data_IF_232873419137
#
_entry.id   IF_232873419137
#
_cell.length_a   1.000
_cell.length_b   1.000
_cell.length_c   1.000
_cell.angle_alpha   90.00
_cell.angle_beta   90.00
_cell.angle_gamma   90.00
#
_symmetry.space_group_name_H-M   'P 1'
#
loop_
_entity.id
_entity.type
_entity.pdbx_description
1 polymer ?
#
# COMPACT_ATOMS: atom_id res chain seq x y z
N UNK A 1 -51.22 -13.22 -43.27
CA UNK A 1 -49.71 -12.97 -44.05
C UNK A 1 -49.27 -11.70 -42.83
N UNK A 2 -48.06 -12.42 -42.54
CA UNK A 2 -46.80 -11.99 -41.92
C UNK A 2 -47.15 -10.83 -40.56
N UNK A 3 -46.82 -11.98 -39.61
CA UNK A 3 -46.30 -11.48 -38.28
C UNK A 3 -44.63 -10.63 -38.69
N UNK A 4 -44.54 -9.68 -37.22
CA UNK A 4 -42.91 -9.28 -36.83
C UNK A 4 -43.51 -8.82 -35.34
N UNK A 5 -42.76 -9.75 -34.64
CA UNK A 5 -43.09 -9.17 -32.72
C UNK A 5 -41.45 -8.99 -32.62
N UNK A 6 -41.07 -8.53 -31.42
CA UNK A 6 -39.64 -7.92 -31.21
C UNK A 6 -38.81 -8.93 -30.53
N UNK A 7 -37.61 -8.70 -31.06
CA UNK A 7 -36.55 -9.95 -30.44
C UNK A 7 -35.83 -9.83 -29.09
N UNK A 8 -36.19 -11.09 -28.70
CA UNK A 8 -35.64 -10.97 -27.44
C UNK A 8 -33.98 -11.57 -27.33
N UNK A 9 -32.77 -10.87 -26.93
CA UNK A 9 -31.32 -11.48 -26.44
C UNK A 9 -31.40 -12.18 -25.83
N UNK A 10 -31.06 -13.70 -26.74
CA UNK A 10 -30.58 -15.07 -26.11
C UNK A 10 -29.35 -14.97 -25.63
N UNK A 11 -28.99 -15.53 -24.35
CA UNK A 11 -27.94 -15.47 -23.46
C UNK A 11 -27.31 -16.98 -24.55
N UNK A 12 -26.19 -16.82 -25.21
CA UNK A 12 -25.29 -17.77 -25.42
C UNK A 12 -24.32 -18.69 -24.85
N UNK A 13 -24.38 -19.35 -23.74
CA UNK A 13 -23.80 -20.13 -23.11
C UNK A 13 -22.81 -21.10 -24.28
N UNK A 14 -21.59 -20.49 -24.20
CA UNK A 14 -20.54 -21.87 -25.12
C UNK A 14 -20.18 -22.22 -24.59
N UNK A 15 -20.64 -24.13 -24.35
CA UNK A 15 -19.61 -25.25 -23.95
C UNK A 15 -19.09 -25.66 -24.87
N UNK A 16 -17.37 -26.67 -24.62
CA UNK A 16 -16.75 -26.86 -24.84
C UNK A 16 -16.41 -27.91 -25.79
N UNK A 17 -17.82 -28.28 -26.69
CA UNK A 17 -17.74 -29.12 -27.72
C UNK A 17 -18.08 -28.08 -29.38
N UNK A 18 -18.09 -26.61 -29.28
CA UNK A 18 -18.15 -26.33 -30.46
C UNK A 18 -16.71 -26.06 -31.29
N UNK A 19 -15.77 -26.03 -31.10
CA UNK A 19 -14.55 -25.67 -31.22
C UNK A 19 -13.78 -26.95 -32.20
N UNK A 20 -14.69 -28.06 -32.60
CA UNK A 20 -13.63 -28.81 -33.96
C UNK A 20 -15.04 -29.40 -34.56
N UNK A 21 -15.51 -28.65 -35.32
CA UNK A 21 -15.59 -29.22 -37.29
C UNK A 21 -15.71 -27.93 -37.73
N UNK A 22 -14.38 -27.57 -38.56
CA UNK A 22 -14.68 -26.75 -39.85
C UNK A 22 -13.56 -26.04 -40.21
N UNK A 23 -12.36 -26.81 -40.80
CA UNK A 23 -12.41 -26.26 -41.82
C UNK A 23 -10.75 -27.35 -42.86
N UNK A 24 -11.37 -28.79 -43.91
CA UNK A 24 -10.91 -28.63 -44.79
C UNK A 24 -11.32 -28.40 -45.83
N UNK A 25 -10.02 -28.43 -46.52
CA UNK A 25 -9.69 -27.89 -48.14
C UNK A 25 -9.51 -26.18 -48.98
N UNK A 26 -8.06 -26.12 -48.97
CA UNK A 26 -7.91 -25.78 -50.24
C UNK A 26 -6.21 -25.77 -50.28
N UNK A 27 -5.66 -25.76 -51.19
CA UNK A 27 -4.95 -25.08 -51.73
C UNK A 27 -3.30 -25.40 -51.14
N UNK A 28 -1.92 -26.34 -52.03
CA UNK A 28 -0.97 -26.03 -51.86
C UNK A 28 -0.25 -24.38 -52.29
N UNK A 29 0.62 -24.63 -51.66
CA UNK A 29 1.64 -22.64 -51.99
C UNK A 29 2.45 -23.73 -51.26
N UNK A 30 4.26 -23.25 -51.81
CA UNK A 30 5.32 -23.76 -51.79
C UNK A 30 5.60 -22.74 -50.68
N UNK A 31 6.28 -24.11 -49.72
CA UNK A 31 7.36 -23.72 -48.87
C UNK A 31 8.14 -22.93 -48.90
N UNK A 32 7.78 -21.79 -48.79
CA UNK A 32 8.76 -20.86 -48.43
C UNK A 32 8.91 -20.68 -47.01
N UNK A 33 10.54 -21.29 -46.27
CA UNK A 33 10.20 -21.15 -44.92
C UNK A 33 10.18 -20.08 -44.20
N UNK A 34 8.89 -19.36 -43.84
CA UNK A 34 9.35 -18.17 -42.85
C UNK A 34 9.98 -18.87 -41.50
N UNK A 35 11.27 -17.67 -41.37
CA UNK A 35 12.03 -17.76 -40.64
C UNK A 35 11.13 -17.97 -39.28
N UNK A 36 11.51 -19.30 -38.48
CA UNK A 36 10.70 -19.11 -36.77
C UNK A 36 11.53 -18.14 -36.35
N UNK A 37 10.82 -17.14 -36.15
CA UNK A 37 11.52 -16.03 -35.03
C UNK A 37 11.55 -16.59 -33.97
N UNK A 38 12.98 -16.74 -33.79
CA UNK A 38 13.20 -17.23 -32.32
C UNK A 38 12.83 -16.66 -31.31
N UNK A 39 12.14 -17.01 -30.61
CA UNK A 39 11.42 -16.74 -29.26
C UNK A 39 12.33 -15.65 -28.72
N UNK A 40 12.38 -14.50 -28.23
CA UNK A 40 13.22 -13.47 -27.59
C UNK A 40 13.33 -14.05 -26.07
N UNK A 41 14.08 -14.84 -26.02
CA UNK A 41 14.42 -15.25 -24.48
C UNK A 41 13.76 -14.41 -23.08
N UNK A 42 14.12 -13.00 -23.69
CA UNK A 42 13.66 -11.87 -22.44
C UNK A 42 12.50 -11.04 -23.73
N UNK A 43 11.43 -11.62 -23.44
CA UNK A 43 10.37 -10.29 -24.50
C UNK A 43 9.68 -9.00 -23.77
N UNK A 44 9.57 -8.06 -24.09
CA UNK A 44 9.01 -6.76 -23.69
C UNK A 44 8.07 -7.41 -23.18
N UNK A 45 8.17 -7.12 -21.69
CA UNK A 45 6.25 -7.36 -21.16
C UNK A 45 5.86 -5.72 -20.55
N UNK A 46 6.46 -4.74 -20.77
CA UNK A 46 5.74 -3.56 -20.69
C UNK A 46 4.78 -2.87 -22.06
N UNK A 47 3.73 -2.69 -21.51
CA UNK A 47 2.93 -1.88 -22.51
C UNK A 47 3.36 -1.79 -23.71
N UNK A 48 3.04 -1.64 -25.02
CA UNK A 48 3.57 -0.98 -26.46
C UNK A 48 3.25 0.33 -26.02
N UNK A 49 4.52 1.58 -26.33
CA UNK A 49 4.65 2.78 -25.97
C UNK A 49 3.16 4.08 -25.74
N UNK A 50 2.19 3.28 -27.01
CA UNK A 50 1.28 3.67 -27.19
C UNK A 50 -0.25 3.99 -26.09
N UNK A 51 0.21 2.59 -25.70
CA UNK A 51 -0.55 2.43 -24.36
C UNK A 51 -0.42 2.40 -23.11
N UNK A 52 0.77 3.06 -22.41
CA UNK A 52 0.91 3.63 -21.51
C UNK A 52 0.58 4.70 -21.18
N UNK A 53 0.09 4.48 -19.61
CA UNK A 53 -0.66 5.46 -19.23
C UNK A 53 -0.08 7.08 -18.65
N UNK A 54 1.05 6.64 -18.41
CA UNK A 54 2.24 7.99 -18.71
C UNK A 54 3.53 7.61 -18.61
N UNK A 55 4.42 8.29 -19.47
CA UNK A 55 5.39 8.17 -19.68
C UNK A 55 6.75 9.50 -19.43
N UNK A 56 7.45 8.83 -19.44
CA UNK A 56 8.52 10.11 -18.55
C UNK A 56 10.15 9.90 -19.54
N UNK A 57 10.17 10.98 -19.96
CA UNK A 57 11.88 11.09 -20.67
C UNK A 57 13.19 10.34 -19.47
N UNK A 58 13.06 10.84 -18.35
CA UNK A 58 13.48 10.66 -17.30
C UNK A 58 13.47 8.93 -16.77
N UNK A 59 12.71 8.61 -16.77
CA UNK A 59 12.05 7.24 -16.19
C UNK A 59 12.81 6.42 -17.24
N UNK A 60 12.70 6.23 -18.45
CA UNK A 60 12.74 5.53 -19.62
C UNK A 60 14.82 5.56 -19.68
N UNK A 61 15.34 7.07 -19.69
CA UNK A 61 16.58 7.06 -19.15
C UNK A 61 17.17 6.55 -18.05
N UNK A 62 16.56 6.18 -17.03
CA UNK A 62 17.24 5.81 -16.10
C UNK A 62 17.05 3.88 -16.23
N UNK A 63 16.03 4.13 -17.09
CA UNK A 63 15.88 2.56 -17.43
C UNK A 63 16.99 1.94 -18.17
N UNK A 64 17.54 2.86 -18.68
CA UNK A 64 18.51 2.28 -20.16
C UNK A 64 20.00 2.50 -19.44
N UNK A 65 19.93 3.27 -18.61
CA UNK A 65 21.20 3.32 -17.33
C UNK A 65 21.50 2.41 -16.78
N UNK A 66 20.60 1.96 -15.88
CA UNK A 66 20.55 0.76 -14.98
C UNK A 66 20.74 -0.33 -15.48
N UNK A 67 20.10 -0.38 -16.51
CA UNK A 67 20.05 -1.78 -17.32
C UNK A 67 21.00 -1.92 -17.84
N UNK A 68 21.99 -0.95 -18.60
CA UNK A 68 23.33 -0.87 -18.95
C UNK A 68 24.18 -1.28 -17.62
N UNK A 69 23.77 -1.59 -16.66
CA UNK A 69 25.05 -1.26 -15.64
C UNK A 69 25.02 -2.81 -15.10
N UNK A 70 23.36 -3.06 -14.79
CA UNK A 70 23.47 -5.00 -14.45
C UNK A 70 23.96 -5.51 -15.68
N UNK A 71 24.76 -6.70 -14.95
CA UNK A 71 25.19 -7.76 -16.30
C UNK A 71 24.51 -8.97 -16.28
N UNK A 72 23.74 -9.35 -15.29
CA UNK A 72 22.85 -10.62 -15.54
C UNK A 72 21.55 -9.78 -16.76
N UNK A 73 21.73 -10.63 -17.65
CA UNK A 73 20.36 -10.21 -19.07
C UNK A 73 19.16 -10.36 -18.49
N UNK A 74 18.52 -11.55 -17.38
CA UNK A 74 17.35 -11.78 -16.87
C UNK A 74 16.59 -10.34 -15.33
N UNK A 75 18.12 -10.33 -14.85
CA UNK A 75 17.56 -9.24 -14.17
C UNK A 75 17.81 -7.59 -14.70
N UNK A 76 18.39 -7.43 -15.87
CA UNK A 76 18.23 -6.31 -16.41
C UNK A 76 17.00 -5.85 -16.94
N UNK A 77 16.25 -7.67 -17.72
CA UNK A 77 15.31 -7.58 -18.12
C UNK A 77 14.00 -7.26 -17.21
N UNK A 78 13.79 -8.04 -15.94
CA UNK A 78 12.96 -7.68 -14.57
C UNK A 78 13.12 -6.57 -14.20
N UNK A 79 14.38 -5.54 -14.18
CA UNK A 79 14.54 -4.47 -13.84
C UNK A 79 13.24 -3.61 -14.59
N UNK A 80 13.89 -3.41 -16.08
CA UNK A 80 13.31 -2.95 -17.46
C UNK A 80 11.62 -3.12 -17.26
N UNK A 81 10.77 -3.98 -16.76
CA UNK A 81 9.87 -4.73 -16.92
C UNK A 81 8.78 -3.99 -15.56
N UNK A 82 9.31 -4.27 -14.63
CA UNK A 82 9.25 -3.28 -13.41
C UNK A 82 9.27 -2.37 -12.81
N UNK A 83 10.75 -1.57 -13.09
CA UNK A 83 10.43 -0.39 -12.52
C UNK A 83 9.50 0.75 -13.07
N UNK A 84 9.41 0.78 -14.36
CA UNK A 84 8.19 1.49 -15.15
C UNK A 84 6.64 1.39 -14.51
N UNK A 85 6.37 -0.16 -13.98
CA UNK A 85 5.06 -0.62 -14.75
C UNK A 85 3.82 0.64 -13.30
N UNK A 86 3.82 0.76 -12.73
CA UNK A 86 3.31 2.03 -11.91
C UNK A 86 2.83 2.80 -12.98
N UNK A 87 3.91 3.87 -13.83
CA UNK A 87 3.67 4.42 -14.48
C UNK A 87 2.87 4.02 -15.99
N UNK A 88 3.27 2.88 -15.97
CA UNK A 88 2.79 2.50 -17.26
C UNK A 88 1.60 2.10 -17.32
N UNK A 89 1.11 1.94 -16.32
CA UNK A 89 -0.40 0.49 -16.05
C UNK A 89 -1.06 1.08 -14.99
N UNK A 90 -0.88 2.29 -13.88
CA UNK A 90 -1.69 2.16 -13.09
C UNK A 90 -1.72 3.78 -12.85
N UNK A 91 -1.12 4.53 -13.08
CA UNK A 91 -1.64 6.21 -12.98
C UNK A 91 -2.42 6.72 -13.86
N UNK A 92 -2.98 7.21 -13.54
CA UNK A 92 -4.58 8.19 -13.94
C UNK A 92 -4.36 9.81 -13.95
N UNK A 93 -3.54 10.34 -14.69
CA UNK A 93 -3.51 11.93 -14.50
C UNK A 93 -4.27 12.92 -14.92
N UNK A 94 -5.24 13.59 -14.09
CA UNK A 94 -6.32 14.72 -14.10
C UNK A 94 -5.87 15.82 -13.91
N UNK A 95 -7.21 16.77 -13.83
CA UNK A 95 -7.26 17.86 -13.48
C UNK A 95 -8.62 18.04 -12.68
N UNK A 96 -8.64 18.46 -11.36
CA UNK A 96 -9.75 19.02 -10.75
C UNK A 96 -9.28 20.22 -9.72
N UNK A 97 -10.48 21.17 -10.14
CA UNK A 97 -10.69 21.98 -9.88
C UNK A 97 -9.36 23.25 -10.29
N UNK A 98 -8.99 22.84 -11.28
CA UNK A 98 -7.83 23.64 -11.92
C UNK A 98 -6.47 22.98 -11.71
N UNK A 99 -6.57 22.34 -10.73
CA UNK A 99 -5.20 21.90 -10.38
C UNK A 99 -4.93 20.34 -10.35
N UNK A 100 -3.40 19.99 -10.73
CA UNK A 100 -3.77 18.33 -10.97
C UNK A 100 -3.75 17.57 -9.88
N UNK A 101 -4.16 16.31 -10.31
CA UNK A 101 -4.78 15.37 -9.81
C UNK A 101 -4.37 13.96 -10.28
N UNK A 102 -4.02 13.10 -9.08
CA UNK A 102 -3.50 11.71 -9.97
C UNK A 102 -3.88 10.42 -9.34
N UNK A 103 -4.80 9.48 -9.98
CA UNK A 103 -5.27 8.34 -9.58
C UNK A 103 -4.43 7.06 -9.67
N UNK A 104 -3.91 6.44 -8.73
CA UNK A 104 -2.84 5.35 -9.18
C UNK A 104 -3.40 4.14 -8.52
N UNK A 105 -3.73 3.05 -9.44
CA UNK A 105 -5.04 1.97 -8.44
C UNK A 105 -3.74 0.98 -8.20
N UNK A 106 -3.92 -0.07 -7.67
CA UNK A 106 -2.87 -1.12 -7.57
C UNK A 106 -2.46 -1.99 -7.80
N UNK A 107 -3.44 -1.94 -9.53
CA UNK A 107 -3.25 -2.72 -10.67
C UNK A 107 -4.20 -3.84 -11.18
N UNK A 108 -4.26 -4.81 -10.22
CA UNK A 108 -5.41 -5.80 -10.71
C UNK A 108 -7.03 -5.68 -10.27
N UNK A 109 -6.55 -4.28 -9.02
CA UNK A 109 -7.98 -3.59 -7.91
C UNK A 109 -7.91 -2.25 -8.80
N UNK A 110 -8.93 -2.35 -9.27
CA UNK A 110 -9.23 -0.51 -9.87
C UNK A 110 -9.79 0.34 -8.89
N UNK A 111 -9.15 0.14 -7.54
CA UNK A 111 -9.13 1.37 -6.68
C UNK A 111 -7.44 1.20 -6.09
N UNK A 112 -7.91 3.13 -5.21
CA UNK A 112 -6.59 3.74 -5.10
C UNK A 112 -6.34 3.30 -3.44
N UNK A 113 -5.47 2.43 -2.95
CA UNK A 113 -5.08 2.41 -1.44
C UNK A 113 -3.84 3.38 -1.17
N UNK A 114 -4.37 3.82 0.10
CA UNK A 114 -3.13 5.28 0.27
C UNK A 114 -1.91 4.85 0.56
N UNK A 115 -1.92 3.54 1.00
CA UNK A 115 -0.42 2.97 0.59
C UNK A 115 0.12 2.91 -0.23
N UNK A 116 -0.58 1.65 -1.15
CA UNK A 116 0.21 1.53 -2.59
C UNK A 116 0.42 2.52 -3.59
N UNK A 117 -0.76 4.02 -3.68
CA UNK A 117 -0.09 4.82 -4.24
C UNK A 117 0.77 5.57 -3.81
N UNK A 118 1.36 5.68 -2.60
CA UNK A 118 2.04 5.88 -1.78
C UNK A 118 3.72 5.68 -2.26
N UNK A 119 3.57 3.63 -2.06
CA UNK A 119 4.87 3.38 -2.14
C UNK A 119 5.05 2.93 -3.45
N UNK A 120 4.16 2.84 -4.25
CA UNK A 120 4.27 2.37 -5.98
C UNK A 120 4.79 3.90 -6.45
N UNK A 121 4.93 4.91 -6.26
CA UNK A 121 5.69 6.03 -6.74
C UNK A 121 7.08 6.33 -6.19
N UNK A 122 7.59 6.12 -5.04
CA UNK A 122 8.86 5.85 -4.16
C UNK A 122 9.72 6.04 -4.53
N UNK A 123 10.00 4.82 -5.95
CA UNK A 123 11.25 5.05 -6.68
C UNK A 123 11.74 6.09 -7.25
N UNK A 124 10.57 7.08 -8.15
CA UNK A 124 10.39 8.05 -8.96
C UNK A 124 10.96 9.61 -8.54
N UNK A 125 10.76 9.83 -6.67
CA UNK A 125 10.80 10.72 -6.13
C UNK A 125 12.20 11.21 -6.50
N UNK A 126 13.76 10.82 -6.60
CA UNK A 126 14.92 11.14 -7.24
C UNK A 126 14.73 12.14 -8.35
N UNK A 127 13.81 11.60 -9.33
CA UNK A 127 14.27 11.67 -10.77
C UNK A 127 13.10 13.00 -11.10
N UNK A 128 11.81 13.65 -10.12
CA UNK A 128 11.14 14.78 -10.14
C UNK A 128 11.61 15.97 -10.24
N UNK A 129 12.96 16.27 -9.48
CA UNK A 129 13.27 17.64 -9.55
C UNK A 129 13.99 17.76 -10.81
N UNK A 130 13.48 17.21 -12.21
CA UNK A 130 14.60 17.68 -13.06
C UNK A 130 13.19 17.16 -13.96
N UNK A 131 11.81 16.53 -13.42
CA UNK A 131 11.37 16.18 -15.06
C UNK A 131 10.18 16.69 -14.40
N UNK A 132 9.40 18.09 -14.54
CA UNK A 132 7.98 18.77 -14.87
C UNK A 132 7.15 18.29 -14.59
N UNK A 133 7.00 17.26 -15.49
CA UNK A 133 5.49 15.81 -15.96
C UNK A 133 4.93 15.24 -14.90
N UNK A 134 6.78 14.58 -14.32
CA UNK A 134 6.68 13.82 -13.02
C UNK A 134 6.38 14.03 -11.89
N UNK A 135 6.76 15.21 -11.73
CA UNK A 135 6.41 16.30 -10.45
C UNK A 135 5.06 16.92 -10.42
N UNK A 136 4.82 17.11 -12.00
CA UNK A 136 2.85 17.55 -11.86
C UNK A 136 1.82 15.98 -11.27
N UNK A 137 2.35 14.56 -11.87
CA UNK A 137 1.70 13.13 -11.37
C UNK A 137 2.12 13.01 -9.64
N UNK A 138 3.37 13.65 -9.07
CA UNK A 138 3.41 13.52 -7.35
C UNK A 138 2.30 14.59 -6.99
N UNK A 139 2.44 15.84 -7.78
CA UNK A 139 1.33 16.81 -6.78
C UNK A 139 0.40 16.63 -7.14
N UNK A 140 -0.65 15.70 -8.11
CA UNK A 140 -1.63 15.27 -8.44
C UNK A 140 -2.15 14.22 -7.45
N UNK A 141 -0.98 13.16 -6.97
CA UNK A 141 -1.57 12.61 -6.15
C UNK A 141 -1.48 12.66 -4.57
N UNK A 142 -0.47 13.56 -4.80
CA UNK A 142 -0.42 14.43 -3.18
C UNK A 142 -1.64 14.99 -2.62
N UNK A 143 -2.13 15.70 -4.02
CA UNK A 143 -3.75 15.74 -3.94
C UNK A 143 -4.50 15.06 -3.98
N UNK A 144 -4.63 14.52 -4.48
CA UNK A 144 -5.63 13.27 -4.60
C UNK A 144 -5.06 12.33 -3.21
N UNK A 145 -4.62 12.11 -2.81
CA UNK A 145 -4.80 11.43 -1.14
C UNK A 145 -5.31 12.19 -0.24
N UNK A 146 -5.08 13.79 -0.13
CA UNK A 146 -5.71 14.59 0.84
C UNK A 146 -7.24 14.80 0.81
N UNK A 147 -7.40 14.57 -0.74
CA UNK A 147 -9.27 14.26 -0.80
C UNK A 147 -9.64 13.76 -0.36
N UNK A 148 -9.06 12.18 -0.55
CA UNK A 148 -9.50 10.68 -0.11
C UNK A 148 -9.16 10.73 1.50
N UNK A 149 -8.44 10.64 2.33
CA UNK A 149 -8.70 11.41 3.78
C UNK A 149 -9.94 12.28 4.17
N UNK A 150 -10.00 13.28 3.10
CA UNK A 150 -10.90 14.28 3.47
C UNK A 150 -12.49 13.60 3.35
N UNK A 151 -12.33 12.45 1.93
CA UNK A 151 -13.73 11.45 2.27
C UNK A 151 -13.86 10.76 3.51
N UNK A 152 -13.11 10.22 3.81
CA UNK A 152 -13.32 9.42 5.01
C UNK A 152 -11.97 8.89 5.32
N UNK A 153 -11.25 9.09 6.76
CA UNK A 153 -9.89 9.30 7.36
C UNK A 153 -9.66 8.03 7.88
N UNK A 154 -10.63 6.60 7.94
CA UNK A 154 -10.92 5.44 8.14
C UNK A 154 -10.90 4.48 7.31
N UNK A 155 -10.53 5.05 6.08
CA UNK A 155 -10.34 4.55 4.47
C UNK A 155 -9.26 4.10 3.87
N UNK A 156 -8.71 2.67 4.13
CA UNK A 156 -7.70 2.44 3.22
C UNK A 156 -8.07 2.57 1.80
N UNK A 157 -9.21 2.47 1.25
CA UNK A 157 -9.00 2.47 -0.39
C UNK A 157 -10.35 3.30 -0.59
N UNK A 158 -10.09 3.88 -2.10
CA UNK A 158 -10.98 4.96 -2.33
C UNK A 158 -11.03 4.42 -4.26
N UNK A 159 -12.48 4.80 -4.33
CA UNK A 159 -12.79 5.30 -5.75
C UNK A 159 -12.47 6.24 -6.56
N UNK A 160 -12.37 6.29 -7.77
CA UNK A 160 -12.01 7.29 -8.87
C UNK A 160 -12.71 8.54 -8.46
N UNK A 161 -13.88 8.20 -9.26
CA UNK A 161 -15.86 8.99 -8.70
C UNK A 161 -15.67 9.13 -7.24
N UNK A 162 -15.53 10.21 -6.63
CA UNK A 162 -15.82 10.77 -5.12
C UNK A 162 -17.22 10.71 -5.04
N UNK A 163 -17.98 10.44 -6.23
CA UNK A 163 -19.47 10.36 -5.53
C UNK A 163 -20.04 9.01 -5.66
N UNK A 164 -19.01 8.02 -6.77
CA UNK A 164 -19.81 6.43 -6.54
C UNK A 164 -19.63 5.70 -5.18
N UNK A 165 -20.27 4.44 -5.26
CA UNK A 165 -20.21 3.96 -3.89
C UNK A 165 -19.26 2.77 -4.51
N UNK A 166 -18.96 1.66 -3.71
CA UNK A 166 -18.23 0.65 -3.83
C UNK A 166 -18.87 -0.36 -4.84
N UNK A 167 -18.02 -0.64 -5.64
CA UNK A 167 -18.28 -2.05 -6.10
C UNK A 167 -17.59 -2.80 -6.31
N UNK A 168 -16.49 -3.00 -5.02
CA UNK A 168 -15.81 -4.22 -5.01
C UNK A 168 -16.77 -5.30 -4.01
N UNK A 169 -16.66 -6.61 -4.81
CA UNK A 169 -17.48 -7.55 -4.41
C UNK A 169 -17.62 -7.56 -2.94
N UNK A 170 -16.95 -7.57 -2.18
CA UNK A 170 -16.81 -8.07 -0.93
C UNK A 170 -16.80 -7.02 -0.01
N UNK A 171 -17.14 -5.67 -0.17
CA UNK A 171 -17.24 -4.91 0.35
C UNK A 171 -18.65 -3.75 0.64
N UNK A 172 -19.10 -4.47 -0.56
CA UNK A 172 -20.97 -4.13 -0.66
C UNK A 172 -22.06 -4.22 -0.08
N UNK A 173 -21.62 -5.38 1.22
CA UNK A 173 -22.04 -5.63 2.48
C UNK A 173 -21.63 -5.15 3.60
N UNK A 174 -20.60 -4.80 3.87
CA UNK A 174 -19.64 -4.31 5.00
C UNK A 174 -20.95 -3.99 5.99
N UNK A 175 -20.80 -3.89 7.31
CA UNK A 175 -21.46 -3.49 8.65
C UNK A 175 -20.22 -2.17 8.91
N UNK A 176 -19.96 -0.92 7.73
CA UNK A 176 -19.54 -0.23 8.31
C UNK A 176 -20.29 1.11 8.06
N UNK A 177 -19.77 2.34 8.35
CA UNK A 177 -20.13 3.85 7.84
C UNK A 177 -19.84 4.29 6.78
N UNK A 178 -19.69 3.10 5.40
CA UNK A 178 -19.79 3.13 4.25
C UNK A 178 -20.18 4.19 3.18
N UNK A 179 -19.05 5.61 2.85
CA UNK A 179 -19.21 6.84 2.44
C UNK A 179 -19.16 6.07 0.48
N UNK A 180 -19.68 7.75 0.40
CA UNK A 180 -19.54 7.44 -1.40
C UNK A 180 -18.11 7.92 -1.49
N UNK A 181 -17.34 7.77 -2.27
CA UNK A 181 -15.45 7.65 -2.76
C UNK A 181 -15.06 6.37 -2.28
N UNK A 182 -15.71 5.94 -0.82
CA UNK A 182 -15.14 4.93 -0.52
C UNK A 182 -14.80 3.28 -0.99
N UNK A 183 -13.72 2.68 -1.27
CA UNK A 183 -13.94 1.22 -2.26
C UNK A 183 -14.04 0.30 -1.15
N UNK A 184 -12.91 0.92 0.34
CA UNK A 184 -12.70 -0.44 1.70
C UNK A 184 -12.56 0.76 2.62
N UNK A 185 -13.24 0.25 3.67
CA UNK A 185 -13.44 1.03 5.02
C UNK A 185 -12.28 0.17 5.97
N UNK A 186 -11.57 -0.30 5.68
CA UNK A 186 -10.58 -1.44 6.97
C UNK A 186 -9.57 0.57 7.70
N UNK A 187 -10.06 0.49 8.69
CA UNK A 187 -9.16 0.88 9.59
C UNK A 187 -7.65 0.54 10.18
N UNK A 188 -6.64 1.29 8.89
CA UNK A 188 -5.35 0.70 9.18
C UNK A 188 -4.56 1.86 9.15
N UNK A 189 -3.66 1.86 10.32
CA UNK A 189 -2.74 3.35 11.11
C UNK A 189 -2.07 3.40 9.60
N UNK A 190 -1.49 2.64 8.96
CA UNK A 190 -0.61 2.90 7.87
C UNK A 190 -1.18 3.75 7.07
N UNK A 191 -2.48 3.37 6.28
CA UNK A 191 -2.59 4.30 5.21
C UNK A 191 -2.80 6.06 5.45
N UNK A 192 -2.78 6.37 6.89
CA UNK A 192 -2.72 7.77 7.02
C UNK A 192 -1.16 8.16 6.86
N UNK A 193 0.05 7.08 7.63
CA UNK A 193 1.69 7.43 7.76
C UNK A 193 2.05 7.26 6.44
N UNK A 194 1.58 6.70 5.06
CA UNK A 194 2.14 6.44 3.86
C UNK A 194 1.89 7.79 2.84
N UNK A 195 0.78 8.82 3.18
CA UNK A 195 0.60 9.79 2.41
C UNK A 195 1.61 10.99 3.12
N UNK A 196 1.98 10.82 4.41
CA UNK A 196 2.56 11.90 5.16
C UNK A 196 4.02 11.87 5.06
N UNK A 197 4.42 10.48 4.51
CA UNK A 197 5.58 9.64 4.86
C UNK A 197 6.04 10.00 2.55
N UNK A 198 5.07 9.90 2.26
CA UNK A 198 5.17 10.64 0.51
C UNK A 198 5.38 12.12 0.42
N UNK A 199 4.69 13.19 0.64
CA UNK A 199 5.01 14.50 1.28
C UNK A 199 6.58 14.60 1.95
N UNK A 200 6.79 13.94 2.74
CA UNK A 200 8.35 14.43 3.26
C UNK A 200 9.42 14.32 2.36
N UNK A 201 9.33 12.73 1.82
CA UNK A 201 9.93 12.52 0.63
C UNK A 201 10.03 12.70 -0.48
N UNK A 202 8.68 13.61 -1.26
CA UNK A 202 8.38 14.67 -1.95
C UNK A 202 9.54 15.83 -1.71
N UNK A 203 9.08 16.62 -0.48
CA UNK A 203 9.48 17.97 -0.59
C UNK A 203 11.01 17.52 -0.18
N UNK A 204 11.92 16.50 0.58
CA UNK A 204 13.22 16.30 0.10
C UNK A 204 13.89 16.07 -0.70
N UNK A 205 12.89 15.68 -1.98
CA UNK A 205 13.71 15.21 -3.21
C UNK A 205 13.42 16.26 -4.02
N UNK A 206 12.44 17.51 -4.20
CA UNK A 206 12.68 18.34 -5.19
C UNK A 206 12.67 19.79 -4.37
N UNK A 207 12.01 20.15 -3.12
CA UNK A 207 12.39 21.16 -2.85
C UNK A 207 10.65 22.25 -3.10
N UNK A 208 10.27 21.28 -3.76
CA UNK A 208 8.53 21.72 -3.46
C UNK A 208 7.51 21.65 -2.46
N UNK A 209 7.29 23.56 -2.56
CA UNK A 209 6.27 23.65 -1.67
C UNK A 209 4.49 23.72 -2.26
N UNK A 210 5.13 23.70 -3.60
CA UNK A 210 3.49 23.72 -4.15
C UNK A 210 2.18 22.82 -3.85
N UNK A 211 2.14 21.49 -3.79
CA UNK A 211 1.02 20.73 -3.09
C UNK A 211 1.04 20.65 -1.62
N UNK A 212 1.38 21.00 -1.10
CA UNK A 212 1.18 21.91 0.60
C UNK A 212 0.32 22.79 0.87
N UNK A 213 -0.67 23.03 0.57
CA UNK A 213 -1.94 23.80 0.21
C UNK A 213 -3.28 23.43 1.22
N UNK A 214 -3.90 24.48 1.57
CA UNK A 214 -4.56 24.36 2.22
C UNK A 214 -5.75 23.07 2.46
N UNK A 215 -5.69 22.58 1.94
CA UNK A 215 -6.47 21.21 1.00
C UNK A 215 -5.22 20.17 2.00
N UNK A 216 -4.13 19.84 1.32
CA UNK A 216 -3.22 18.97 1.92
C UNK A 216 -3.35 19.11 3.62
N UNK A 217 -3.38 20.32 3.99
CA UNK A 217 -3.37 20.66 6.00
C UNK A 217 -4.52 20.07 6.22
N UNK A 218 -5.29 20.52 5.36
CA UNK A 218 -7.08 19.75 6.18
C UNK A 218 -6.67 18.62 6.37
N UNK A 219 -6.54 17.87 5.26
CA UNK A 219 -6.39 16.07 5.34
C UNK A 219 -5.11 15.68 6.45
N UNK A 220 -4.46 16.57 6.46
CA UNK A 220 -3.10 16.12 7.41
C UNK A 220 -3.71 16.28 8.89
N UNK A 221 -4.51 17.24 9.49
CA UNK A 221 -5.35 17.81 10.53
C UNK A 221 -6.79 16.58 10.68
N UNK A 222 -7.36 16.10 9.63
CA UNK A 222 -8.21 15.06 9.96
C UNK A 222 -7.09 13.80 9.88
N UNK A 223 -6.04 13.48 9.36
CA UNK A 223 -5.44 12.32 10.08
C UNK A 223 -5.28 12.50 11.10
N UNK A 224 -4.55 13.35 11.68
CA UNK A 224 -3.94 13.46 13.23
C UNK A 224 -5.62 13.18 14.40
N UNK A 225 -6.72 13.98 14.18
CA UNK A 225 -7.58 13.93 14.87
C UNK A 225 -7.95 12.42 14.99
N UNK A 226 -8.37 11.92 13.50
CA UNK A 226 -8.34 10.27 13.58
C UNK A 226 -7.39 9.54 14.51
N UNK A 227 -5.86 9.44 14.43
CA UNK A 227 -5.03 8.85 15.35
C UNK A 227 -5.37 9.46 16.69
N UNK A 228 -5.61 10.42 16.98
CA UNK A 228 -6.16 10.96 17.93
C UNK A 228 -7.17 10.33 18.70
N UNK A 229 -8.64 9.97 18.30
CA UNK A 229 -9.93 9.13 18.26
C UNK A 229 -9.03 8.19 18.25
N UNK A 230 -8.63 7.06 17.78
CA UNK A 230 -8.37 5.99 18.05
C UNK A 230 -6.99 5.40 18.94
N UNK A 231 -6.65 6.51 19.73
CA UNK A 231 -6.11 6.48 21.21
C UNK A 231 -7.41 5.53 21.97
N UNK A 232 -8.41 5.79 21.86
CA UNK A 232 -9.80 5.14 21.95
C UNK A 232 -9.64 6.15 23.87
N UNK A 233 -9.19 6.65 24.29
CA UNK A 233 -8.68 7.21 25.79
C UNK A 233 -10.18 7.41 26.71
N UNK A 234 -10.91 7.74 26.10
CA UNK A 234 -11.96 8.04 26.53
C UNK A 234 -13.52 7.34 26.04
N UNK A 235 -13.31 6.24 25.48
CA UNK A 235 -14.31 5.34 25.02
C UNK A 235 -14.05 4.25 24.37
N UNK A 236 -14.69 3.68 23.11
CA UNK A 236 -14.35 2.49 22.35
C UNK A 236 -13.88 3.36 20.89
N UNK A 237 -14.35 4.39 20.95
CA UNK A 237 -13.93 4.92 19.88
C UNK A 237 -15.66 5.44 18.14
N UNK A 238 -15.09 5.95 17.45
CA UNK A 238 -16.33 6.28 16.65
C UNK A 238 -16.32 4.99 15.36
N UNK A 239 -15.46 4.38 15.38
CA UNK A 239 -14.89 3.16 14.24
C UNK A 239 -15.23 1.52 14.99
N UNK A 240 -16.17 1.11 13.64
CA UNK A 240 -16.60 0.20 14.16
C UNK A 240 -16.81 -0.87 12.41
N UNK A 241 -16.56 -1.78 12.62
CA UNK A 241 -16.37 -3.05 11.06
C UNK A 241 -16.97 -4.28 11.64
N UNK A 242 -17.60 -4.79 10.54
CA UNK A 242 -18.01 -6.41 10.16
C UNK A 242 -17.99 -6.70 8.87
N UNK A 243 -17.35 -8.13 8.21
CA UNK A 243 -17.96 -8.37 7.27
C UNK A 243 -18.33 -9.82 7.61
N UNK A 244 -19.36 -10.23 6.93
CA UNK A 244 -19.91 -11.55 6.65
C UNK A 244 -18.96 -12.27 5.90
N UNK A 245 -18.03 -13.04 6.39
CA UNK A 245 -16.62 -13.90 5.45
C UNK A 245 -16.77 -15.19 6.17
N UNK A 246 -15.84 -16.39 5.58
CA UNK A 246 -15.34 -17.37 6.12
C UNK A 246 -13.83 -17.25 6.53
N UNK A 247 -12.99 -16.05 6.48
CA UNK A 247 -11.78 -15.60 6.80
C UNK A 247 -12.11 -14.99 8.00
N UNK A 248 -11.70 -15.29 9.24
CA UNK A 248 -11.69 -14.65 10.74
C UNK A 248 -11.31 -12.98 10.56
N UNK A 249 -9.89 -13.45 9.09
CA UNK A 249 -8.98 -11.79 9.68
C UNK A 249 -9.77 -10.51 8.89
N UNK A 250 -10.91 -11.15 8.26
CA UNK A 250 -11.32 -10.33 7.19
C UNK A 250 -12.77 -9.15 8.14
N UNK A 251 -12.31 -9.53 9.68
CA UNK A 251 -14.07 -9.19 10.11
C UNK A 251 -13.47 -8.37 11.37
N UNK A 252 -14.31 -7.94 12.21
CA UNK A 252 -13.55 -7.54 13.74
C UNK A 252 -14.81 -8.01 14.53
N UNK A 253 -14.08 -8.97 15.68
CA UNK A 253 -14.71 -9.52 16.98
C UNK A 253 -15.37 -8.04 17.55
N UNK A 254 -16.50 -8.77 18.62
CA UNK A 254 -17.33 -7.86 19.51
C UNK A 254 -18.04 -6.79 19.34
N UNK A 255 -19.07 -6.98 18.09
CA UNK A 255 -19.77 -6.04 17.36
C UNK A 255 -18.76 -5.12 16.40
N UNK A 256 -17.70 -5.15 15.86
CA UNK A 256 -17.22 -4.41 15.35
C UNK A 256 -16.24 -3.78 15.65
N UNK A 257 -15.81 -3.55 16.91
CA UNK A 257 -14.97 -3.03 17.73
C UNK A 257 -13.27 -3.89 17.98
N UNK A 258 -13.64 -4.91 17.68
CA UNK A 258 -12.11 -5.50 17.45
C UNK A 258 -11.90 -5.44 19.19
N UNK A 259 -10.27 -6.57 19.42
CA UNK A 259 -9.80 -6.61 20.74
C UNK A 259 -9.88 -6.00 21.46
N UNK A 260 -10.26 -6.12 22.96
CA UNK A 260 -10.35 -5.21 24.07
C UNK A 260 -8.84 -4.53 24.48
N UNK A 261 -8.29 -3.32 24.58
CA UNK A 261 -6.92 -2.92 25.03
C UNK A 261 -7.35 -2.01 26.26
N UNK A 262 -6.17 -2.17 26.93
CA UNK A 262 -6.11 -0.98 28.23
C UNK A 262 -5.34 0.33 27.48
N UNK A 263 -5.87 1.56 27.54
CA UNK A 263 -6.00 3.06 26.48
C UNK A 263 -4.47 3.50 27.41
N UNK A 264 -3.15 2.99 26.61
CA UNK A 264 -1.87 3.31 26.79
C UNK A 264 -1.32 4.13 26.25
N UNK A 265 -1.96 4.91 25.30
CA UNK A 265 -1.40 6.08 24.60
C UNK A 265 -1.43 5.59 22.66
N UNK A 266 -1.11 4.39 22.61
CA UNK A 266 -0.82 3.69 21.32
C UNK A 266 -2.28 3.84 21.06
N UNK A 267 -1.48 4.20 19.65
CA UNK A 267 -3.31 4.45 18.55
C UNK A 267 -3.79 2.56 17.94
N UNK A 268 -4.66 2.40 18.20
CA UNK A 268 -5.36 0.85 17.47
C UNK A 268 -5.18 1.16 16.22
N UNK A 269 -4.82 0.02 15.20
CA UNK A 269 -5.39 0.02 13.96
C UNK A 269 -5.93 -1.63 14.15
N UNK A 270 -7.01 -1.05 13.52
CA UNK A 270 -8.21 -2.70 13.39
C UNK A 270 -7.84 -3.10 12.44
N UNK A 271 -6.92 -3.53 11.47
CA UNK A 271 -6.29 -3.87 10.28
C UNK A 271 -4.78 -3.72 10.56
N UNK A 272 -4.10 -4.61 9.93
CA UNK A 272 -2.70 -5.00 9.34
C UNK A 272 -2.37 -4.39 7.77
N UNK A 273 -1.22 -3.79 7.09
CA UNK A 273 -1.10 -3.65 5.65
C UNK A 273 -1.31 -4.45 5.01
N UNK A 274 -1.85 -5.67 5.48
CA UNK A 274 -1.98 -6.88 5.01
C UNK A 274 -3.59 -6.98 4.18
N UNK A 275 -4.25 -6.16 4.61
CA UNK A 275 -6.10 -5.63 5.40
C UNK A 275 -6.25 -6.75 5.78
N UNK A 276 -5.43 -7.65 6.90
CA UNK A 276 -5.82 -8.80 7.77
C UNK A 276 -6.32 -7.49 8.78
N UNK A 277 -6.83 -8.07 9.85
CA UNK A 277 -7.54 -8.04 11.08
C UNK A 277 -6.36 -7.68 12.24
N UNK A 278 -5.99 -7.54 12.82
CA UNK A 278 -4.84 -7.38 14.41
C UNK A 278 -5.81 -8.43 15.20
N UNK A 279 -4.60 -9.12 15.83
CA UNK A 279 -4.99 -10.13 17.07
C UNK A 279 -4.89 -8.90 18.24
N UNK A 280 -4.15 -7.93 18.29
CA UNK A 280 -4.18 -7.20 19.19
C UNK A 280 -4.09 -5.95 18.23
N UNK A 281 -5.16 -5.12 19.27
CA UNK A 281 -5.14 -3.26 18.34
C UNK A 281 -4.48 -2.98 17.98
N UNK A 282 -3.01 -2.70 19.28
CA UNK A 282 -2.45 -1.73 18.89
C UNK A 282 -0.70 -2.59 18.09
N UNK A 283 -0.95 -2.37 17.07
CA UNK A 283 0.55 -2.94 15.76
C UNK A 283 1.68 -1.88 15.89
N UNK A 284 2.12 -2.59 16.48
CA UNK A 284 3.52 -2.11 16.96
C UNK A 284 4.44 -1.40 15.99
N UNK A 285 4.72 -2.51 14.44
CA UNK A 285 5.29 -1.31 13.28
C UNK A 285 4.12 -0.12 12.84
N UNK A 286 3.23 -0.08 13.16
CA UNK A 286 2.55 0.43 12.70
C UNK A 286 2.55 1.95 13.45
N UNK A 287 2.69 2.23 14.80
CA UNK A 287 2.68 3.20 15.52
C UNK A 287 3.95 3.31 15.52
N UNK A 288 5.29 2.58 15.29
CA UNK A 288 6.44 3.11 15.11
C UNK A 288 6.63 4.07 14.06
N UNK A 289 6.21 3.60 13.07
CA UNK A 289 5.59 4.19 11.68
C UNK A 289 5.32 5.89 11.73
N UNK A 290 3.69 5.90 12.54
CA UNK A 290 2.98 6.94 12.77
C UNK A 290 3.86 8.13 13.40
N UNK A 291 4.91 7.50 14.38
CA UNK A 291 5.93 8.73 15.07
C UNK A 291 6.24 9.11 14.13
N UNK A 292 7.31 8.19 13.18
CA UNK A 292 8.28 8.74 11.85
C UNK A 292 7.75 9.36 10.91
N UNK A 293 6.18 9.28 10.37
CA UNK A 293 5.48 9.64 9.62
C UNK A 293 4.79 11.58 10.55
N UNK A 294 4.49 11.21 10.98
CA UNK A 294 4.03 12.71 12.14
C UNK A 294 5.14 13.49 12.40
N UNK A 295 6.19 12.98 12.84
CA UNK A 295 7.71 13.92 12.74
C UNK A 295 8.01 14.69 11.40
N UNK A 296 7.85 13.61 10.32
CA UNK A 296 7.58 13.90 8.59
C UNK A 296 7.09 15.02 8.44
N UNK A 297 5.73 14.75 9.01
CA UNK A 297 4.66 15.92 8.73
C UNK A 297 5.24 17.29 9.21
N UNK A 298 5.32 16.95 10.60
CA UNK A 298 5.74 18.46 11.16
C UNK A 298 6.48 19.51 10.37
N UNK A 299 8.11 18.22 10.12
CA UNK A 299 8.90 19.22 9.34
C UNK A 299 8.25 20.09 7.88
N UNK A 300 7.58 19.12 7.49
CA UNK A 300 6.65 19.17 6.08
C UNK A 300 5.87 20.84 6.33
N UNK A 301 5.38 21.02 7.28
CA UNK A 301 4.41 21.58 7.80
C UNK A 301 5.00 23.20 8.18
N UNK A 302 6.20 23.07 9.04
CA UNK A 302 6.92 24.01 9.41
C UNK A 302 7.90 24.66 7.81
N UNK A 303 8.06 23.64 7.50
CA UNK A 303 9.30 24.06 6.89
C UNK A 303 9.02 25.03 5.13
N UNK A 304 7.79 23.95 4.74
CA UNK A 304 7.44 24.11 3.30
C UNK A 304 5.97 25.27 3.20
N UNK A 305 5.54 24.40 4.24
CA UNK A 305 3.62 25.03 4.44
C UNK A 305 3.96 26.50 5.07
N UNK A 306 4.90 26.26 6.54
CA UNK A 306 5.08 27.83 7.04
C UNK A 306 3.80 27.48 8.26
N UNK A 307 3.53 26.10 8.64
CA UNK A 307 2.16 26.43 9.79
C UNK A 307 2.51 25.67 10.98
N UNK A 308 3.31 26.30 11.94
CA UNK A 308 3.67 26.07 12.98
C UNK A 308 2.60 25.64 13.99
N UNK A 309 1.14 25.29 13.83
CA UNK A 309 0.15 24.98 14.44
C UNK A 309 0.57 23.45 13.87
N UNK A 310 0.30 23.06 12.66
CA UNK A 310 0.10 22.14 12.05
C UNK A 310 1.54 20.74 12.94
N UNK A 311 2.93 21.38 12.63
CA UNK A 311 4.05 21.01 13.27
C UNK A 311 3.66 20.69 14.60
N UNK A 312 3.21 21.35 15.51
CA UNK A 312 2.72 21.27 17.14
C UNK A 312 2.24 20.15 17.21
N UNK A 313 0.93 20.04 16.64
CA UNK A 313 -0.04 18.67 16.74
C UNK A 313 0.72 17.56 16.26
N UNK A 314 1.20 17.76 15.54
CA UNK A 314 2.06 16.43 14.74
C UNK A 314 3.28 16.01 15.64
N UNK A 315 4.30 17.49 15.77
CA UNK A 315 5.16 16.55 17.34
C UNK A 315 4.71 15.77 18.64
N UNK A 316 3.26 16.79 18.86
CA UNK A 316 2.79 16.35 20.40
C UNK A 316 2.53 14.86 19.89
N UNK A 317 1.58 14.37 19.15
CA UNK A 317 0.64 13.29 19.19
C UNK A 317 2.01 12.62 19.17
N UNK A 318 3.25 12.54 18.41
CA UNK A 318 4.19 11.72 17.94
C UNK A 318 5.25 11.44 18.73
N UNK A 319 5.43 12.21 20.15
CA UNK A 319 5.95 12.41 21.51
C UNK A 319 5.32 11.40 22.39
N UNK A 320 4.08 11.61 22.61
CA UNK A 320 3.00 10.26 23.03
C UNK A 320 3.00 9.17 22.89
N UNK A 321 3.03 8.92 21.71
CA UNK A 321 2.79 7.75 20.94
C UNK A 321 4.45 7.09 21.10
N UNK A 322 5.61 7.45 20.79
CA UNK A 322 6.51 7.18 21.04
C UNK A 322 7.25 6.96 22.83
N UNK A 323 6.54 7.84 23.55
CA UNK A 323 6.33 7.14 25.43
C UNK A 323 5.75 5.92 25.42
N UNK A 324 4.64 6.40 25.19
CA UNK A 324 3.55 4.61 24.99
C UNK A 324 4.22 3.42 24.33
N UNK A 325 5.12 3.27 23.25
CA UNK A 325 5.85 2.53 22.64
C UNK A 325 7.01 2.31 23.61
N UNK A 326 7.65 2.76 24.42
CA UNK A 326 8.26 2.75 24.90
C UNK A 326 8.63 1.56 26.42
N UNK A 327 7.38 1.98 26.55
CA UNK A 327 6.78 1.03 28.25
C UNK A 327 5.89 -0.14 27.89
N UNK A 328 5.00 -0.44 26.39
CA UNK A 328 4.48 -1.37 26.34
C UNK A 328 4.65 -1.91 24.90
N UNK A 329 5.18 -1.37 24.35
CA UNK A 329 5.58 -1.93 22.63
C UNK A 329 6.56 -2.97 22.70
N UNK A 330 7.39 -3.33 23.85
CA UNK A 330 8.05 -4.61 23.67
C UNK A 330 7.80 -5.80 24.23
N UNK A 331 8.37 -6.74 24.26
CA UNK A 331 8.28 -7.95 24.61
C UNK A 331 9.83 -8.24 25.11
N UNK A 332 9.80 -9.79 26.12
CA UNK A 332 10.79 -10.41 26.10
C UNK A 332 11.64 -11.13 24.88
N UNK A 333 12.46 -11.65 24.56
CA UNK A 333 12.80 -12.23 23.12
C UNK A 333 13.16 -13.37 23.81
N UNK A 334 13.79 -14.79 22.86
CA UNK A 334 14.13 -16.17 23.87
C UNK A 334 15.71 -15.77 24.38
N UNK A 335 16.34 -14.81 24.26
CA UNK A 335 17.03 -14.93 25.32
C UNK A 335 17.12 -14.19 26.33
N UNK A 336 16.02 -13.70 26.65
CA UNK A 336 15.40 -12.25 27.54
C UNK A 336 15.78 -11.22 27.16
N UNK A 337 16.31 -10.81 26.51
CA UNK A 337 16.97 -10.03 25.53
C UNK A 337 15.58 -9.33 25.35
N UNK A 338 15.03 -7.85 25.28
CA UNK A 338 13.83 -7.12 24.32
C UNK A 338 13.88 -6.81 23.31
N UNK A 339 12.84 -7.36 22.52
CA UNK A 339 12.56 -6.60 21.22
C UNK A 339 11.67 -5.99 21.12
N UNK A 340 11.04 -6.02 20.03
CA UNK A 340 9.67 -5.09 19.83
C UNK A 340 8.81 -6.33 19.41
N UNK A 341 7.33 -5.89 19.95
CA UNK A 341 6.48 -7.07 19.56
C UNK A 341 5.69 -6.34 18.60
N UNK A 342 4.98 -7.26 17.70
CA UNK A 342 4.51 -6.94 16.78
C UNK A 342 2.94 -6.40 16.82
N UNK A 343 2.22 -6.89 18.02
CA UNK A 343 0.73 -6.48 18.27
C UNK A 343 1.08 -6.78 19.82
N UNK A 344 0.38 -5.80 20.55
CA UNK A 344 0.11 -5.47 22.27
C UNK A 344 -1.31 -5.31 22.15
N UNK A 345 -1.95 -5.57 23.29
CA UNK A 345 -2.88 -4.78 24.41
C UNK A 345 -3.03 -3.68 25.02
N UNK A 346 -1.47 -3.68 25.16
CA UNK A 346 -1.49 -2.91 26.91
C UNK A 346 -2.00 -3.80 28.17
N UNK A 347 -2.65 -5.00 28.46
CA UNK A 347 -2.97 -5.43 29.32
C UNK A 347 -1.62 -6.23 30.11
N UNK A 348 -0.98 -6.66 29.09
CA UNK A 348 0.53 -6.98 29.04
C UNK A 348 0.36 -8.64 27.95
N UNK A 349 -0.45 -8.53 26.72
CA UNK A 349 -0.19 -9.41 26.04
C UNK A 349 0.63 -8.77 25.00
N UNK A 350 1.21 -9.86 24.39
CA UNK A 350 2.28 -9.54 23.48
C UNK A 350 2.22 -10.83 22.43
N UNK A 351 2.09 -10.21 21.06
CA UNK A 351 2.07 -11.29 19.70
C UNK A 351 3.57 -11.31 19.16
N UNK A 352 4.59 -12.61 19.43
CA UNK A 352 5.58 -12.29 18.63
C UNK A 352 5.24 -12.71 17.07
N UNK A 353 5.41 -11.56 15.66
CA UNK A 353 5.15 -12.10 14.25
C UNK A 353 5.99 -11.43 13.88
N UNK A 354 6.09 -11.84 12.04
CA UNK A 354 6.01 -10.60 11.46
C UNK A 354 5.29 -10.94 10.23
N UNK A 355 5.09 -9.68 9.61
CA UNK A 355 4.42 -10.05 8.04
C UNK A 355 4.97 -9.39 7.29
N UNK A 356 4.69 -9.75 6.09
CA UNK A 356 6.01 -9.22 4.76
C UNK A 356 5.03 -7.71 4.25
N UNK A 357 4.18 -7.29 4.76
CA UNK A 357 3.38 -6.34 4.53
C UNK A 357 4.05 -5.01 5.18
N UNK A 358 3.95 -3.59 4.37
CA UNK A 358 4.92 -2.71 5.31
C UNK A 358 3.95 -1.51 5.68
N UNK A 359 4.10 -1.34 7.15
CA UNK A 359 4.75 -1.30 7.91
C UNK A 359 4.91 -3.14 8.62
N UNK A 360 5.75 -3.48 8.06
CA UNK A 360 5.98 -4.74 9.35
C UNK A 360 7.86 -4.57 10.22
N UNK A 361 7.83 -5.34 11.41
CA UNK A 361 8.62 -5.24 12.12
C UNK A 361 10.20 -5.05 11.50
N UNK A 362 10.65 -6.36 10.66
CA UNK A 362 12.01 -6.35 9.43
C UNK A 362 12.17 -4.88 8.57
N UNK A 363 10.90 -4.18 8.77
CA UNK A 363 10.45 -3.24 7.29
C UNK A 363 11.02 -1.53 7.83
N UNK A 364 11.07 -1.71 9.20
CA UNK A 364 10.53 -0.24 9.59
C UNK A 364 12.16 0.46 9.85
N UNK A 365 13.55 -0.20 9.40
CA UNK A 365 14.52 0.14 9.16
C UNK A 365 14.86 1.38 7.50
N UNK A 366 13.45 0.68 6.01
CA UNK A 366 13.40 0.72 5.55
C UNK A 366 12.46 2.18 5.46
N UNK A 367 11.79 2.28 6.11
CA UNK A 367 10.59 3.00 6.71
C UNK A 367 11.52 4.40 7.44
N UNK A 368 12.62 4.41 7.65
CA UNK A 368 13.37 5.36 8.28
C UNK A 368 12.84 5.27 10.09
N UNK A 369 11.83 4.68 10.38
CA UNK A 369 11.00 5.02 11.78
C UNK A 369 12.01 4.19 12.96
N UNK A 370 13.56 3.37 12.95
CA UNK A 370 13.98 2.95 13.56
C UNK A 370 15.42 2.92 12.96
N UNK A 371 16.41 3.00 13.40
CA UNK A 371 17.80 3.44 13.25
C UNK A 371 18.34 1.73 12.42
N UNK A 372 18.19 1.23 11.45
CA UNK A 372 19.18 0.44 10.80
C UNK A 372 20.19 -0.38 11.55
N UNK A 373 21.10 0.32 12.61
CA UNK A 373 21.88 0.07 13.44
C UNK A 373 21.94 -0.18 14.87
N UNK A 374 20.01 0.12 15.25
CA UNK A 374 19.95 -0.10 16.06
C UNK A 374 19.95 -1.38 16.89
N UNK A 375 20.78 -1.83 18.20
CA UNK A 375 20.73 -3.15 18.78
C UNK A 375 19.41 -4.16 18.94
N UNK A 376 17.93 -3.04 19.64
CA UNK A 376 16.90 -3.54 20.00
C UNK A 376 16.03 -4.01 18.03
N UNK A 377 16.44 -3.17 17.30
CA UNK A 377 15.80 -3.43 15.65
C UNK A 377 16.58 -4.85 15.69
N UNK A 378 17.97 -4.99 15.05
CA UNK A 378 18.63 -5.85 14.58
C UNK A 378 18.27 -6.90 15.44
N UNK A 379 18.19 -7.45 16.80
CA UNK A 379 17.53 -8.46 17.47
C UNK A 379 15.71 -8.87 16.98
N UNK A 380 15.51 -7.65 16.88
CA UNK A 380 13.74 -8.03 16.65
C UNK A 380 13.91 -8.43 15.26
N UNK A 381 14.31 -7.94 14.07
CA UNK A 381 14.48 -8.27 12.47
C UNK A 381 15.16 -9.77 12.87
N UNK A 382 16.17 -9.55 13.65
CA UNK A 382 16.97 -11.65 13.69
C UNK A 382 15.83 -11.95 14.24
N UNK A 383 14.68 -12.39 14.99
CA UNK A 383 13.57 -12.68 15.69
C UNK A 383 12.61 -13.18 14.52
N UNK A 384 12.42 -11.93 13.50
CA UNK A 384 11.57 -12.08 12.55
C UNK A 384 11.72 -12.71 11.18
N UNK A 385 13.51 -12.88 11.14
CA UNK A 385 13.67 -13.78 10.01
C UNK A 385 13.86 -15.42 10.83
N UNK A 386 13.25 -15.91 11.47
CA UNK A 386 13.57 -16.70 12.34
C UNK A 386 12.32 -17.87 12.17
N UNK A 387 12.54 -18.85 12.74
CA UNK A 387 11.71 -20.01 13.25
C UNK A 387 10.71 -19.76 14.72
N UNK A 388 11.24 -18.25 15.12
CA UNK A 388 10.18 -17.72 16.51
C UNK A 388 9.23 -16.69 15.32
N UNK A 389 9.41 -16.81 14.44
CA UNK A 389 8.19 -16.31 13.53
C UNK A 389 7.48 -17.46 12.95
N UNK A 390 5.79 -17.21 13.25
CA UNK A 390 5.33 -18.25 12.46
C UNK A 390 5.20 -18.14 11.38
N UNK A 391 5.12 -16.93 11.10
CA UNK A 391 5.49 -16.76 9.06
C UNK A 391 6.37 -16.54 8.78
N UNK A 392 7.11 -17.10 9.35
CA UNK A 392 8.57 -17.34 8.52
C UNK A 392 8.95 -18.41 7.81
N UNK A 393 9.08 -18.97 6.48
CA UNK A 393 9.02 -19.92 5.96
C UNK A 393 10.40 -20.35 5.38
N UNK A 394 10.81 -21.32 5.17
CA UNK A 394 11.89 -21.89 4.76
C UNK A 394 11.84 -23.00 3.65
N UNK A 395 12.16 -23.06 2.70
CA UNK A 395 11.63 -24.88 2.08
C UNK A 395 12.85 -24.59 0.77
N UNK A 396 12.74 -25.88 -0.13
CA UNK A 396 13.66 -25.80 -1.58
C UNK A 396 13.62 -24.94 -2.80
N UNK A 397 11.93 -23.70 -2.29
CA UNK A 397 12.20 -22.83 -3.19
C UNK A 397 12.91 -21.55 -3.03
N UNK A 398 13.32 -21.30 -1.40
CA UNK A 398 13.92 -20.06 -0.98
C UNK A 398 13.32 -20.10 0.92
N UNK A 399 13.74 -19.23 1.17
CA UNK A 399 13.61 -18.64 2.53
C UNK A 399 12.72 -17.33 2.73
N UNK A 400 11.78 -16.78 3.35
CA UNK A 400 11.50 -15.20 3.52
C UNK A 400 10.25 -15.50 4.43
N UNK A 401 9.50 -14.29 4.47
CA UNK A 401 8.27 -13.94 5.40
C UNK A 401 7.15 -13.74 4.80
N UNK A 402 6.13 -14.61 5.37
CA UNK A 402 4.44 -14.55 4.84
C UNK A 402 3.77 -13.75 5.05
N UNK A 403 2.58 -14.51 5.56
CA UNK A 403 1.24 -13.59 6.53
C UNK A 403 0.26 -14.60 6.45
N UNK A 404 -0.34 -14.35 7.42
CA UNK A 404 -1.74 -15.37 7.22
C UNK A 404 -2.77 -15.11 6.22
N UNK A 405 -3.03 -13.81 5.69
CA UNK A 405 -3.21 -13.15 4.10
C UNK A 405 -3.32 -14.54 2.93
N UNK A 406 -1.97 -14.92 2.62
CA UNK A 406 -1.82 -15.81 1.41
C UNK A 406 -1.26 -17.44 2.53
N UNK A 407 -1.66 -17.68 3.29
CA UNK A 407 -1.72 -18.72 4.52
C UNK A 407 -0.07 -19.46 4.17
N UNK A 408 -0.09 -20.63 4.80
CA UNK A 408 0.85 -21.17 5.17
C UNK A 408 1.91 -21.72 4.28
N UNK A 409 3.30 -21.62 4.29
CA UNK A 409 4.24 -21.65 3.23
C UNK A 409 4.40 -21.11 2.12
N UNK A 410 3.48 -19.84 2.21
CA UNK A 410 3.65 -18.69 1.15
C UNK A 410 4.28 -17.77 1.30
N UNK A 411 5.49 -17.35 1.08
CA UNK A 411 6.47 -16.91 0.73
C UNK A 411 6.03 -15.10 0.21
N UNK A 412 6.06 -14.07 0.57
CA UNK A 412 6.17 -12.98 -0.15
C UNK A 412 7.52 -11.72 -0.81
N UNK A 413 7.42 -12.17 -1.87
CA UNK A 413 9.03 -11.00 -2.51
C UNK A 413 8.98 -10.06 -2.17
N UNK A 414 7.68 -9.34 -1.33
CA UNK A 414 8.44 -8.19 -0.45
C UNK A 414 9.07 -8.20 0.49
N UNK A 415 8.99 -9.25 1.02
CA UNK A 415 9.70 -9.69 2.77
C UNK A 415 11.45 -9.55 1.90
N UNK A 416 11.89 -10.52 1.16
CA UNK A 416 13.13 -10.69 0.36
C UNK A 416 13.61 -9.64 -0.09
N UNK A 417 13.20 -8.72 -0.96
CA UNK A 417 13.46 -7.02 -1.21
C UNK A 417 13.61 -6.24 0.24
N UNK A 418 12.85 -6.13 0.86
CA UNK A 418 13.00 -5.48 2.41
C UNK A 418 14.46 -5.82 3.04
N UNK A 419 14.81 -7.24 3.23
CA UNK A 419 15.86 -8.05 3.86
C UNK A 419 17.06 -7.50 2.81
N UNK A 420 16.67 -6.96 1.99
CA UNK A 420 17.81 -7.03 0.94
C UNK A 420 18.34 -5.30 0.83
N UNK A 421 17.13 -4.12 1.34
CA UNK A 421 17.62 -2.97 1.41
C UNK A 421 17.76 -2.59 2.65
#
# INVERSE_FOLDING_TARGET
MHSAGPGVFGVVRLDRRSLLAGSLAAALVPAGGQPAMAALEYPLRRPLSADRRFSSPAIESEISRVSGLIGDPELAWLFGNCYPNTLDTTAEVGVIDGKPDTFVITGDIPCLWLRDSSAQVQPYLPLARNDPALRTLLRGLISRQARSILIDPYANAFMRNPAAKTDLPWALSDKTEMKAGVAERKWELDSLCWPMHLALRYWQATGDAVPFDALWAEGARASIRTMREQQRLDGPGPYRFQRSDTNAIDTLMLDGLGAPTKKVGLIHSMFRPSDDACTYPFLVPANLFAVAALRGLAKVASEARGDADLASLANDLATEIDFALSRHGMMDGPDGQKVWAYEVDGFGNTLLMDDANVPGLSSLAYLGAVDRQDPLFRRTEAACWSGRNPYFFRGKGGEGIGGPHAGLGMIWPMSIILRAM
#
